data_IF_287844921200
#
_entry.id   IF_287844921200
#
_cell.length_a   1.000
_cell.length_b   1.000
_cell.length_c   1.000
_cell.angle_alpha   90.00
_cell.angle_beta   90.00
_cell.angle_gamma   90.00
#
_symmetry.space_group_name_H-M   'P 1'
#
loop_
_entity.id
_entity.type
_entity.pdbx_description
1 polymer ?
#
# COMPACT_ATOMS: atom_id res chain seq x y z
N UNK A 1 -6.85 17.28 20.50
CA UNK A 1 -6.52 16.40 20.05
C UNK A 1 -6.42 15.38 20.32
N UNK A 2 -6.78 14.31 19.62
CA UNK A 2 -6.94 12.82 20.10
C UNK A 2 -6.15 12.38 21.19
N UNK A 3 -6.50 11.76 22.08
CA UNK A 3 -6.28 10.69 23.44
C UNK A 3 -5.29 10.00 23.08
N UNK A 4 -3.97 9.31 23.54
CA UNK A 4 -3.13 8.42 22.56
C UNK A 4 -4.72 7.07 22.71
N UNK A 5 -5.27 6.69 23.78
CA UNK A 5 -6.03 5.79 23.80
C UNK A 5 -7.06 5.50 22.83
N UNK A 6 -7.70 6.87 22.55
CA UNK A 6 -8.94 7.48 20.97
C UNK A 6 -8.21 7.10 20.02
N UNK A 7 -6.64 7.23 19.87
CA UNK A 7 -5.64 6.43 18.56
C UNK A 7 -5.45 5.15 18.56
N UNK A 8 -5.80 4.40 19.52
CA UNK A 8 -5.05 2.91 19.73
C UNK A 8 -6.30 2.31 19.39
N UNK A 9 -7.92 2.35 20.18
CA UNK A 9 -8.86 2.19 19.44
C UNK A 9 -8.96 2.31 18.10
N UNK A 10 -8.54 3.57 17.57
CA UNK A 10 -8.64 3.90 16.02
C UNK A 10 -8.03 2.61 15.13
N UNK A 11 -7.14 2.62 15.63
CA UNK A 11 -6.12 1.89 14.83
C UNK A 11 -6.40 0.52 14.92
N UNK A 12 -6.96 -0.08 16.09
CA UNK A 12 -7.81 -1.49 16.16
C UNK A 12 -8.75 -1.69 15.33
N UNK A 13 -9.56 -0.74 15.42
CA UNK A 13 -10.73 -0.90 14.51
C UNK A 13 -10.34 -0.76 13.32
N UNK A 14 -9.27 -0.09 12.15
CA UNK A 14 -8.87 -0.01 10.92
C UNK A 14 -8.60 -1.09 10.72
N UNK A 15 -7.70 -1.89 11.88
CA UNK A 15 -7.22 -3.26 11.73
C UNK A 15 -8.17 -4.15 11.52
N UNK A 16 -9.26 -4.50 12.66
CA UNK A 16 -9.92 -5.92 12.07
C UNK A 16 -11.07 -5.12 10.66
N UNK A 17 -11.32 -3.62 10.72
CA UNK A 17 -12.50 -3.65 9.35
C UNK A 17 -11.05 -3.96 7.80
N UNK A 18 -9.70 -3.93 8.13
CA UNK A 18 -9.13 -4.65 7.53
C UNK A 18 -9.01 -6.48 6.72
N UNK A 19 -9.06 -6.77 8.10
CA UNK A 19 -9.32 -8.15 8.31
C UNK A 19 -10.34 -8.91 8.18
N UNK A 20 -11.54 -8.16 8.48
CA UNK A 20 -12.82 -8.70 8.05
C UNK A 20 -12.89 -8.36 6.39
N UNK A 21 -12.48 -7.08 5.55
CA UNK A 21 -12.44 -7.10 3.91
C UNK A 21 -11.69 -8.15 3.80
N UNK A 22 -10.82 -8.28 3.97
CA UNK A 22 -9.59 -9.62 3.41
C UNK A 22 -10.22 -11.20 3.50
N UNK A 23 -11.29 -11.19 4.79
CA UNK A 23 -11.39 -12.50 5.47
C UNK A 23 -12.94 -12.81 3.86
N UNK A 24 -13.91 -11.28 3.63
CA UNK A 24 -14.38 -11.88 2.76
C UNK A 24 -13.83 -11.64 1.30
N UNK A 25 -13.23 -10.78 1.09
CA UNK A 25 -12.54 -11.12 -0.51
C UNK A 25 -11.95 -12.43 -0.62
N UNK A 26 -11.34 -13.25 0.04
CA UNK A 26 -10.97 -14.59 0.37
C UNK A 26 -11.95 -15.53 0.15
N UNK A 27 -13.34 -15.13 1.02
CA UNK A 27 -14.52 -16.33 1.09
C UNK A 27 -15.00 -15.95 -0.18
N UNK A 28 -15.43 -14.83 -0.92
CA UNK A 28 -16.44 -14.92 -1.50
C UNK A 28 -15.57 -14.65 -3.38
N UNK A 29 -14.10 -14.25 -3.55
CA UNK A 29 -14.11 -14.33 -4.83
C UNK A 29 -12.60 -15.51 -5.19
N UNK A 30 -11.83 -16.14 -4.12
CA UNK A 30 -11.17 -16.63 -4.18
C UNK A 30 -12.16 -18.65 -3.84
N UNK A 31 -13.23 -18.24 -2.54
CA UNK A 31 -14.07 -19.58 -2.49
C UNK A 31 -14.75 -19.73 -3.65
N UNK A 32 -15.18 -19.05 -4.34
CA UNK A 32 -16.01 -19.23 -5.78
C UNK A 32 -15.46 -19.87 -6.77
N UNK A 33 -13.83 -19.39 -7.18
CA UNK A 33 -13.26 -19.40 -8.19
C UNK A 33 -12.57 -21.19 -7.96
N UNK A 34 -12.33 -21.59 -6.73
CA UNK A 34 -11.96 -23.33 -6.32
C UNK A 34 -13.22 -23.89 -6.51
N UNK A 35 -14.63 -23.38 -6.17
CA UNK A 35 -15.49 -24.19 -6.36
C UNK A 35 -16.06 -24.60 -8.21
N UNK A 36 -15.64 -23.74 -8.85
CA UNK A 36 -16.26 -23.59 -10.05
C UNK A 36 -14.94 -24.43 -10.71
N UNK A 37 -13.62 -24.74 -10.37
CA UNK A 37 -12.52 -25.27 -10.46
C UNK A 37 -12.69 -26.60 -10.36
N UNK A 38 -13.01 -26.72 -8.79
CA UNK A 38 -13.52 -28.53 -8.26
C UNK A 38 -14.57 -28.95 -9.43
N UNK A 39 -15.75 -28.16 -9.84
CA UNK A 39 -16.39 -28.11 -10.25
C UNK A 39 -16.71 -28.61 -12.08
N UNK A 40 -15.13 -28.13 -12.58
CA UNK A 40 -15.04 -28.46 -14.04
C UNK A 40 -13.97 -29.57 -13.97
N UNK A 41 -13.00 -29.81 -12.75
CA UNK A 41 -12.35 -31.32 -12.72
C UNK A 41 -13.28 -32.35 -12.62
N UNK A 42 -14.50 -32.15 -12.05
CA UNK A 42 -15.76 -33.50 -11.97
C UNK A 42 -16.18 -33.43 -13.32
N UNK A 43 -16.51 -32.68 -13.78
CA UNK A 43 -16.93 -32.90 -15.41
C UNK A 43 -15.98 -33.02 -16.38
N UNK A 44 -14.52 -32.92 -16.35
CA UNK A 44 -13.25 -33.34 -16.88
C UNK A 44 -13.35 -35.21 -16.72
N UNK A 45 -13.71 -35.55 -15.34
CA UNK A 45 -13.79 -37.09 -14.73
C UNK A 45 -14.92 -37.86 -15.46
N UNK A 46 -16.07 -37.37 -15.70
CA UNK A 46 -17.26 -37.91 -16.83
C UNK A 46 -17.30 -37.84 -18.10
N UNK A 47 -16.49 -36.71 -18.58
CA UNK A 47 -16.77 -36.44 -19.89
C UNK A 47 -15.62 -37.50 -20.85
N UNK A 48 -16.71 -38.21 -21.49
CA UNK A 48 -16.41 -39.44 -22.86
C UNK A 48 -15.53 -38.45 -24.13
N UNK A 49 -15.94 -37.18 -24.44
CA UNK A 49 -15.71 -36.37 -25.72
C UNK A 49 -14.33 -35.66 -25.92
N UNK A 50 -13.48 -35.69 -26.38
CA UNK A 50 -12.36 -35.84 -26.30
C UNK A 50 -12.00 -34.06 -26.49
N UNK A 51 -12.77 -33.43 -27.46
CA UNK A 51 -13.06 -32.37 -27.44
C UNK A 51 -13.30 -30.89 -26.38
N UNK A 52 -14.77 -31.45 -25.88
CA UNK A 52 -15.17 -31.14 -24.74
C UNK A 52 -14.41 -31.15 -23.65
N UNK A 53 -13.56 -32.55 -23.17
CA UNK A 53 -12.94 -32.46 -22.43
C UNK A 53 -11.67 -31.30 -22.14
N UNK A 54 -11.16 -30.79 -23.72
CA UNK A 54 -10.19 -30.18 -23.54
C UNK A 54 -10.44 -28.81 -23.21
N UNK A 55 -11.75 -28.48 -24.27
CA UNK A 55 -12.50 -26.98 -23.24
C UNK A 55 -12.82 -27.11 -22.16
N UNK A 56 -13.34 -27.75 -21.10
CA UNK A 56 -13.17 -27.85 -19.58
C UNK A 56 -12.02 -27.61 -19.07
N UNK A 57 -11.06 -28.56 -19.40
CA UNK A 57 -9.73 -28.45 -18.77
C UNK A 57 -9.05 -26.52 -19.24
N UNK A 58 -9.19 -26.12 -20.33
CA UNK A 58 -9.22 -24.91 -20.90
C UNK A 58 -10.06 -23.57 -19.87
N UNK A 59 -10.94 -23.87 -19.39
CA UNK A 59 -11.82 -23.56 -18.12
C UNK A 59 -11.10 -23.42 -17.02
N UNK A 60 -10.91 -24.74 -16.44
CA UNK A 60 -10.11 -24.93 -15.00
C UNK A 60 -8.72 -24.20 -14.97
N UNK A 61 -7.87 -23.79 -16.06
CA UNK A 61 -6.44 -23.16 -16.21
C UNK A 61 -7.04 -21.91 -16.03
N UNK A 62 -7.59 -21.26 -16.97
CA UNK A 62 -8.41 -19.78 -17.09
C UNK A 62 -8.79 -19.21 -15.56
N UNK A 63 -9.38 -20.49 -14.70
CA UNK A 63 -9.96 -20.20 -13.36
C UNK A 63 -9.01 -20.12 -12.37
N UNK A 64 -8.01 -21.03 -12.79
CA UNK A 64 -7.11 -21.11 -11.58
C UNK A 64 -5.99 -19.87 -11.69
N UNK A 65 -5.89 -19.26 -13.36
CA UNK A 65 -4.99 -18.28 -13.06
C UNK A 65 -5.37 -17.03 -13.21
N UNK A 66 -6.58 -16.84 -12.61
CA UNK A 66 -7.48 -15.81 -12.49
C UNK A 66 -7.86 -15.76 -11.11
N UNK A 67 -7.49 -16.81 -10.42
CA UNK A 67 -7.29 -17.61 -8.54
C UNK A 67 -6.09 -16.66 -8.39
N UNK A 68 -5.40 -17.15 -8.79
CA UNK A 68 -3.58 -16.93 -8.79
C UNK A 68 -3.92 -15.72 -8.66
N UNK A 69 -3.88 -14.39 -9.65
CA UNK A 69 -4.17 -13.06 -9.63
C UNK A 69 -4.66 -12.15 -8.63
N UNK A 70 -5.95 -12.95 -8.40
CA UNK A 70 -6.77 -12.27 -6.80
C UNK A 70 -5.44 -12.73 -5.85
N UNK A 71 -5.18 -13.59 -5.40
CA UNK A 71 -4.05 -13.54 -4.44
C UNK A 71 -3.64 -12.99 -4.47
N UNK A 72 -2.29 -12.62 -5.58
CA UNK A 72 -1.44 -12.06 -5.73
C UNK A 72 -1.78 -10.21 -5.14
N UNK A 73 -3.04 -9.74 -5.85
CA UNK A 73 -3.34 -8.77 -5.94
C UNK A 73 -3.49 -8.33 -4.38
N UNK A 74 -4.73 -9.29 -3.63
CA UNK A 74 -4.52 -9.58 -1.95
C UNK A 74 -2.93 -9.54 -1.35
N UNK A 75 -2.58 -10.40 -1.44
CA UNK A 75 -1.23 -10.15 -1.16
C UNK A 75 -0.60 -8.90 -0.94
N UNK A 76 -0.64 -8.10 -2.20
CA UNK A 76 0.48 -7.20 -2.31
C UNK A 76 -0.59 -5.37 -1.63
N UNK A 77 -1.90 -5.53 -1.17
CA UNK A 77 -2.67 -4.96 -0.49
C UNK A 77 -2.29 -5.01 0.73
N UNK A 78 -2.03 -6.29 1.77
CA UNK A 78 -1.81 -6.89 2.92
C UNK A 78 -0.38 -6.05 3.11
N UNK A 79 0.81 -7.10 2.37
CA UNK A 79 1.98 -6.77 2.76
C UNK A 79 2.45 -6.46 1.29
N UNK A 80 3.06 -5.15 1.57
CA UNK A 80 4.06 -4.02 0.09
C UNK A 80 5.06 -5.48 0.33
N UNK A 81 5.13 -6.58 -0.13
CA UNK A 81 6.19 -7.36 -0.99
C UNK A 81 7.18 -6.52 -1.24
N UNK A 82 6.84 -6.18 -2.14
CA UNK A 82 7.81 -5.28 -3.23
C UNK A 82 9.28 -3.93 -2.11
N UNK A 83 8.39 -3.97 -1.00
CA UNK A 83 9.17 -2.54 -0.16
C UNK A 83 10.81 -3.45 0.28
N UNK A 84 9.93 -4.43 1.00
CA UNK A 84 11.70 -5.11 1.31
C UNK A 84 12.94 -5.53 0.37
N UNK A 85 12.03 -6.08 -1.12
CA UNK A 85 12.69 -6.43 -2.17
C UNK A 85 12.95 -5.04 -3.26
N UNK A 86 12.40 -4.20 -3.46
CA UNK A 86 12.85 -3.19 -4.38
C UNK A 86 13.05 -2.07 -3.70
N UNK A 87 12.78 -1.77 -2.63
CA UNK A 87 12.94 0.10 -1.62
C UNK A 87 11.82 0.57 -1.59
N UNK A 88 11.91 1.75 -1.05
CA UNK A 88 10.54 2.69 -1.11
C UNK A 88 10.19 3.78 -1.85
N UNK A 89 11.08 3.84 -2.89
CA UNK A 89 10.93 4.59 -3.89
C UNK A 89 10.53 3.63 -5.12
N UNK A 90 11.14 2.64 -4.99
CA UNK A 90 10.58 1.47 -6.46
C UNK A 90 8.90 0.92 -6.32
N UNK A 91 8.87 0.97 -4.99
CA UNK A 91 7.63 0.56 -4.10
C UNK A 91 6.24 1.26 -4.51
N UNK A 92 6.40 3.08 -3.99
CA UNK A 92 5.88 4.22 -3.97
C UNK A 92 5.56 4.48 -5.89
N UNK A 93 6.61 4.17 -6.72
CA UNK A 93 6.49 4.17 -8.03
C UNK A 93 5.30 3.27 -8.74
N UNK A 94 5.42 1.68 -8.10
CA UNK A 94 4.60 0.63 -8.30
C UNK A 94 2.82 0.67 -7.82
N UNK A 95 3.03 1.74 -7.03
CA UNK A 95 1.24 2.02 -6.43
C UNK A 95 1.03 3.16 -7.02
N UNK A 96 1.56 4.71 -7.86
CA UNK A 96 1.51 5.44 -9.06
C UNK A 96 0.61 4.31 -10.20
N UNK A 97 1.62 3.81 -10.61
CA UNK A 97 1.36 2.65 -12.11
C UNK A 97 0.23 2.08 -11.94
N UNK A 98 -0.16 1.30 -10.67
CA UNK A 98 -1.51 0.98 -10.55
C UNK A 98 -2.92 1.66 -10.53
N UNK A 99 -2.50 2.75 -9.93
CA UNK A 99 -4.01 4.00 -9.89
C UNK A 99 -4.17 5.04 -10.51
N UNK A 100 -3.00 5.79 -11.49
CA UNK A 100 -3.02 6.56 -11.77
C UNK A 100 -2.67 6.22 -13.66
N UNK A 101 -3.59 6.37 -14.63
CA UNK A 101 -3.03 6.62 -15.75
C UNK A 101 -1.65 7.67 -16.29
N UNK A 102 -1.10 7.33 -17.52
CA UNK A 102 -0.06 8.29 -17.68
C UNK A 102 -0.40 9.60 -17.99
N UNK A 103 0.67 10.54 -17.19
CA UNK A 103 0.61 12.23 -17.07
C UNK A 103 -0.48 12.45 -16.23
N UNK A 104 -1.25 12.06 -15.35
CA UNK A 104 -2.42 12.58 -14.50
C UNK A 104 -1.50 13.08 -13.01
N UNK A 105 -0.66 12.17 -12.66
CA UNK A 105 0.27 12.33 -11.80
C UNK A 105 1.76 13.16 -11.92
N UNK A 106 1.80 13.99 -11.50
CA UNK A 106 3.74 14.37 -11.77
C UNK A 106 4.33 13.83 -10.47
N UNK A 107 5.53 12.78 -11.01
CA UNK A 107 5.79 11.87 -9.79
C UNK A 107 7.85 12.51 -9.84
N UNK A 108 8.48 12.53 -8.97
CA UNK A 108 9.64 12.40 -8.48
C UNK A 108 10.33 11.63 -7.99
N UNK A 109 10.67 10.40 -7.52
CA UNK A 109 11.15 9.30 -7.36
C UNK A 109 12.13 8.58 -7.25
N UNK A 110 13.23 9.58 -7.32
CA UNK A 110 14.69 9.32 -7.00
C UNK A 110 15.25 7.92 -6.16
N UNK A 111 15.94 6.66 -6.77
CA UNK A 111 16.44 6.42 -4.93
C UNK A 111 17.16 6.47 -4.40
N UNK A 112 16.83 6.39 -2.97
CA UNK A 112 17.20 6.67 -1.75
C UNK A 112 18.55 6.72 -1.74
N UNK A 113 19.50 7.43 -0.80
CA UNK A 113 21.03 6.92 -1.24
C UNK A 113 21.74 5.88 -0.08
N UNK A 114 20.34 5.75 0.69
CA UNK A 114 20.41 4.46 1.40
C UNK A 114 19.00 4.67 1.84
N UNK A 115 19.26 2.82 2.27
CA UNK A 115 17.46 2.04 2.87
C UNK A 115 17.19 2.73 3.68
N UNK A 116 16.03 2.96 4.32
CA UNK A 116 15.11 3.02 5.43
C UNK A 116 15.31 1.63 5.84
N UNK A 117 15.26 2.02 7.25
CA UNK A 117 14.95 0.80 8.45
C UNK A 117 13.66 0.32 7.90
N UNK A 118 12.98 -1.28 7.77
CA UNK A 118 11.69 -1.80 7.37
C UNK A 118 10.71 -1.06 8.31
N UNK A 119 10.66 -0.95 9.13
CA UNK A 119 9.55 0.03 10.36
C UNK A 119 8.75 1.40 9.52
N UNK A 120 10.37 2.08 9.19
CA UNK A 120 10.29 3.27 8.80
C UNK A 120 9.85 3.38 7.12
N UNK A 121 9.99 2.52 5.90
CA UNK A 121 10.59 2.66 5.30
C UNK A 121 8.45 1.89 4.65
N UNK A 122 8.15 1.49 5.95
CA UNK A 122 6.08 0.64 6.16
C UNK A 122 5.80 2.05 6.26
N UNK A 123 5.86 2.63 7.54
CA UNK A 123 5.32 3.85 7.61
C UNK A 123 4.98 5.07 6.90
N UNK A 124 6.00 5.24 5.94
CA UNK A 124 6.30 5.96 4.54
C UNK A 124 5.10 5.37 3.67
N UNK A 125 5.37 4.48 3.02
CA UNK A 125 4.84 3.83 2.08
C UNK A 125 3.27 3.72 2.50
N UNK A 126 3.07 3.70 3.80
CA UNK A 126 1.54 4.08 3.89
C UNK A 126 1.12 5.17 3.69
N UNK A 127 1.94 6.23 4.90
CA UNK A 127 1.55 7.49 4.70
C UNK A 127 1.66 7.76 2.60
N UNK A 128 2.63 7.49 1.99
CA UNK A 128 2.50 7.68 0.89
C UNK A 128 1.54 7.33 0.04
N UNK A 129 1.07 5.64 0.16
CA UNK A 129 -0.39 5.32 -0.38
C UNK A 129 -1.34 6.46 0.07
N UNK A 130 -1.50 7.06 1.28
CA UNK A 130 -2.46 7.34 1.86
C UNK A 130 -2.67 9.36 0.65
N UNK A 131 -1.40 9.92 0.62
CA UNK A 131 -1.73 10.97 -0.23
C UNK A 131 -1.85 10.66 -1.89
N UNK A 132 -1.34 10.28 -1.90
CA UNK A 132 -1.71 9.08 -3.45
C UNK A 132 -3.46 9.02 -3.86
N UNK A 133 -3.83 8.24 -3.20
CA UNK A 133 -5.77 7.95 -2.92
C UNK A 133 -5.94 9.72 -2.66
N UNK A 134 -5.54 10.48 -1.94
CA UNK A 134 -6.29 11.62 -1.85
C UNK A 134 -5.69 13.01 -3.62
N UNK A 135 -4.62 11.96 -3.87
CA UNK A 135 -4.23 13.16 -5.19
C UNK A 135 -4.78 12.27 -6.04
N UNK A 136 -5.56 11.09 -5.98
CA UNK A 136 -6.07 10.30 -7.43
C UNK A 136 -7.70 10.39 -7.65
N UNK A 137 -7.99 11.95 -6.44
CA UNK A 137 -9.45 12.57 -5.88
C UNK A 137 -9.50 13.75 -7.42
N UNK A 138 -8.33 14.12 -7.58
CA UNK A 138 -8.16 15.29 -8.91
C UNK A 138 -8.37 14.78 -9.62
N UNK A 139 -9.22 16.02 -10.40
CA UNK A 139 -9.66 15.71 -12.27
C UNK A 139 -8.80 16.20 -13.09
N UNK A 140 -7.96 17.24 -12.62
CA UNK A 140 -7.09 18.40 -13.26
C UNK A 140 -5.87 18.03 -13.26
N UNK A 141 -5.52 16.75 -13.00
CA UNK A 141 -3.97 16.33 -13.04
C UNK A 141 -2.55 17.22 -12.28
N UNK A 142 -2.70 18.77 -11.44
CA UNK A 142 -1.81 19.01 -11.27
C UNK A 142 -1.33 18.98 -9.90
N UNK A 143 -1.33 17.32 -9.37
CA UNK A 143 -0.69 17.01 -7.97
C UNK A 143 0.80 16.26 -8.67
N UNK A 144 1.72 16.92 -7.38
CA UNK A 144 2.92 16.10 -7.40
C UNK A 144 3.27 15.72 -6.57
N UNK A 145 4.15 14.65 -6.20
CA UNK A 145 4.49 13.82 -5.10
C UNK A 145 6.05 13.78 -5.62
N UNK A 146 7.04 13.63 -4.80
CA UNK A 146 8.42 13.60 -4.64
C UNK A 146 8.88 13.06 -3.27
N UNK A 147 9.83 12.23 -3.14
CA UNK A 147 10.87 11.84 -2.24
C UNK A 147 12.32 12.13 -2.67
N UNK A 148 12.77 12.72 -1.62
CA UNK A 148 14.18 13.56 -1.56
C UNK A 148 14.73 12.92 -0.16
N UNK A 149 16.40 13.33 -0.79
CA UNK A 149 16.98 12.73 0.80
C UNK A 149 17.20 14.28 1.64
N UNK A 150 17.59 13.62 2.65
CA UNK A 150 17.57 14.84 3.30
C UNK A 150 18.59 14.70 4.86
N UNK A 151 19.85 14.65 4.25
CA UNK A 151 21.37 14.28 4.84
C UNK A 151 20.79 12.80 6.22
N UNK A 152 20.19 13.11 6.93
CA UNK A 152 19.78 11.82 8.29
C UNK A 152 18.48 11.65 8.09
N UNK A 153 17.66 12.49 6.98
CA UNK A 153 16.29 12.12 6.94
C UNK A 153 15.83 11.70 5.73
N UNK A 154 14.93 11.28 5.26
CA UNK A 154 14.49 11.44 4.17
C UNK A 154 13.06 11.96 3.63
N UNK A 155 12.06 12.96 3.08
CA UNK A 155 11.23 13.44 3.09
C UNK A 155 10.25 12.86 1.52
N UNK A 156 9.17 12.47 2.17
CA UNK A 156 7.89 12.78 0.85
C UNK A 156 7.03 13.61 0.35
N UNK A 157 6.89 14.35 -0.29
CA UNK A 157 6.15 15.93 -0.13
C UNK A 157 4.98 15.36 -1.35
N UNK A 158 4.09 16.14 -1.03
CA UNK A 158 2.58 15.57 -2.11
C UNK A 158 2.43 17.19 -2.35
N UNK A 159 2.02 17.96 -3.44
CA UNK A 159 1.89 18.65 -3.76
C UNK A 159 0.78 19.09 -4.22
N UNK A 160 -0.18 20.21 -4.09
CA UNK A 160 -1.69 20.80 -5.14
C UNK A 160 -2.60 19.69 -4.26
N UNK A 161 -2.70 19.00 -3.89
CA UNK A 161 -3.93 17.87 -3.10
C UNK A 161 -4.60 18.26 -2.83
N UNK A 162 -6.02 18.00 -3.11
CA UNK A 162 -7.03 18.74 -2.90
C UNK A 162 -7.33 18.16 -1.35
N UNK A 163 -7.92 19.15 -0.30
CA UNK A 163 -8.32 18.27 0.98
C UNK A 163 -7.58 18.22 1.90
N UNK A 164 -8.52 17.89 2.89
CA UNK A 164 -7.82 17.42 4.01
C UNK A 164 -7.28 15.80 4.02
N UNK A 165 -5.93 15.59 4.41
CA UNK A 165 -5.65 13.61 4.83
C UNK A 165 -6.76 13.48 5.88
N UNK A 166 -7.34 12.42 4.70
CA UNK A 166 -8.43 11.36 5.62
C UNK A 166 -7.47 10.99 7.10
N UNK A 167 -8.15 10.71 8.31
CA UNK A 167 -7.04 10.72 9.71
C UNK A 167 -6.03 10.95 9.36
N UNK A 168 -6.04 12.62 9.24
CA UNK A 168 -4.66 13.30 9.53
C UNK A 168 -3.69 13.19 11.07
N UNK A 169 -4.82 13.18 11.82
CA UNK A 169 -4.37 13.00 13.44
C UNK A 169 -3.67 11.81 13.24
N UNK A 170 -3.71 10.72 13.02
CA UNK A 170 -3.67 9.61 13.15
C UNK A 170 -1.96 9.02 12.39
N UNK A 171 -2.13 9.66 11.06
CA UNK A 171 -1.08 9.47 10.41
C UNK A 171 0.20 10.50 10.86
N UNK A 172 0.08 11.44 11.48
CA UNK A 172 0.77 12.74 12.23
C UNK A 172 1.43 12.03 13.70
N UNK A 173 0.08 11.34 14.65
CA UNK A 173 1.09 10.65 15.72
C UNK A 173 1.82 9.18 15.10
N UNK A 174 1.46 8.44 14.05
CA UNK A 174 2.36 7.68 13.49
C UNK A 174 3.66 7.95 13.13
N UNK A 175 3.72 8.72 12.01
CA UNK A 175 5.23 9.89 11.88
C UNK A 175 6.01 10.01 13.30
N UNK A 176 5.20 10.40 14.36
CA UNK A 176 5.94 10.85 15.36
C UNK A 176 6.39 10.14 16.04
N UNK A 177 5.37 8.76 16.27
CA UNK A 177 6.39 7.80 17.08
C UNK A 177 7.11 6.73 16.03
N UNK A 178 7.31 6.96 15.09
CA UNK A 178 8.67 6.52 14.05
C UNK A 178 9.62 7.81 14.02
N UNK A 179 9.70 8.90 15.21
CA UNK A 179 11.04 9.80 14.72
C UNK A 179 10.86 10.69 14.78
N UNK A 180 9.88 11.18 13.23
CA UNK A 180 9.58 11.84 12.43
C UNK A 180 8.74 13.01 12.37
N UNK A 181 7.73 13.54 11.09
CA UNK A 181 6.60 14.34 11.47
C UNK A 181 6.36 14.52 10.12
N UNK A 182 5.07 14.88 10.06
CA UNK A 182 3.63 14.49 9.02
C UNK A 182 3.13 16.19 9.10
N UNK A 183 3.41 17.00 8.53
CA UNK A 183 3.01 18.76 8.09
C UNK A 183 1.98 18.90 7.20
N UNK A 184 1.13 19.93 7.30
CA UNK A 184 0.42 20.31 6.25
C UNK A 184 1.26 21.79 5.73
N UNK A 185 1.53 22.22 5.22
CA UNK A 185 1.85 23.24 4.43
C UNK A 185 1.22 24.04 3.56
N UNK A 186 -0.09 24.49 4.54
CA UNK A 186 -1.14 25.09 4.01
C UNK A 186 -1.94 24.56 2.79
N UNK A 187 -2.84 23.63 3.08
CA UNK A 187 -3.72 22.88 3.01
C UNK A 187 -4.01 22.52 1.57
N UNK A 188 -2.97 22.14 0.78
CA UNK A 188 -2.99 21.81 0.01
C UNK A 188 -1.25 21.05 -0.48
N UNK A 189 -0.62 21.13 0.24
CA UNK A 189 0.23 20.21 0.51
C UNK A 189 1.62 19.99 1.45
N UNK A 190 1.09 18.82 1.38
CA UNK A 190 1.51 17.78 2.61
C UNK A 190 2.83 17.26 2.35
N UNK A 191 3.66 17.07 3.48
CA UNK A 191 5.31 16.99 3.94
C UNK A 191 5.52 16.47 5.02
N UNK A 192 6.12 14.90 4.76
CA UNK A 192 6.56 13.53 5.50
C UNK A 192 8.05 13.71 5.62
N UNK A 193 8.56 13.81 6.74
CA UNK A 193 10.25 13.73 7.27
C UNK A 193 10.21 12.50 7.89
N UNK A 194 10.91 11.53 7.89
CA UNK A 194 11.25 10.29 8.00
C UNK A 194 12.70 10.30 8.72
N UNK A 195 13.53 9.72 9.65
CA UNK A 195 14.72 9.49 9.87
C UNK A 195 14.91 8.40 9.23
N UNK A 196 15.95 7.38 8.33
CA UNK A 196 16.37 6.30 8.19
C UNK A 196 16.64 5.23 8.52
N UNK A 197 17.12 5.70 10.45
CA UNK A 197 16.79 4.66 11.25
C UNK A 197 16.86 5.74 12.39
N UNK A 198 16.55 4.35 13.66
CA UNK A 198 15.93 5.13 15.21
C UNK A 198 17.39 6.09 15.47
N UNK A 199 16.99 7.22 15.94
CA UNK A 199 17.89 8.39 16.57
C UNK A 199 19.12 7.84 17.64
N UNK A 200 19.95 7.69 17.14
CA UNK A 200 21.07 7.29 17.88
C UNK A 200 20.63 7.74 19.39
N UNK A 201 21.12 6.35 20.16
CA UNK A 201 20.50 6.17 21.86
C UNK A 201 21.68 7.51 22.32
N UNK A 202 20.71 8.10 22.95
CA UNK A 202 22.10 9.59 23.73
C UNK A 202 22.79 8.67 24.95
N UNK A 203 23.75 8.07 24.64
CA UNK A 203 24.82 7.62 25.60
C UNK A 203 24.31 8.41 26.57
N UNK A 204 24.30 8.12 27.95
CA UNK A 204 23.96 8.97 29.04
C UNK A 204 25.49 9.24 29.57
N UNK A 205 25.98 10.73 28.82
CA UNK A 205 26.80 11.02 29.33
C UNK A 205 27.48 10.45 31.26
N UNK A 206 28.96 10.15 31.02
CA UNK A 206 29.45 9.61 31.96
C UNK A 206 30.34 10.42 33.14
N UNK A 207 29.18 10.60 34.06
CA UNK A 207 29.45 11.73 35.30
C UNK A 207 30.76 11.21 35.71
#
# INVERSE_FOLDING_TARGET
MPSPSALLLKLFRLQEEERARVGRALHNQVGQALSAIRMGAHLVQSEDDADLRAEDLHEIIRASDETVAILRDLHARLHPPQLDAIGLDAALRAEVERHFALGTLSVSLPPLPRAPQADLALVAFRIGQALLRLAATRADGGAQVTLTDDDDAFVLSARHIPGDLPDAALWRALASAAGGRLDDEGGSHWRLRLPYGPAPATSPDPA
#
